data_IF_995400503764
#
_entry.id   IF_995400503764
#
_cell.length_a   1.000
_cell.length_b   1.000
_cell.length_c   1.000
_cell.angle_alpha   90.00
_cell.angle_beta   90.00
_cell.angle_gamma   90.00
#
_symmetry.space_group_name_H-M   'P 1'
#
loop_
_entity.id
_entity.type
_entity.pdbx_description
1 polymer ?
#
# COMPACT_ATOMS: atom_id res chain seq x y z
N UNK A 1 49.28 -72.94 -20.44
CA UNK A 1 47.83 -72.45 -20.66
C UNK A 1 47.18 -72.13 -19.78
N UNK A 2 46.62 -70.45 -19.75
CA UNK A 2 46.44 -69.33 -20.45
C UNK A 2 46.68 -68.05 -19.38
N UNK A 3 46.82 -67.08 -20.16
CA UNK A 3 46.80 -65.62 -19.98
C UNK A 3 45.30 -64.93 -19.74
N UNK A 4 45.36 -64.05 -18.74
CA UNK A 4 44.30 -63.05 -19.06
C UNK A 4 44.34 -62.26 -17.53
N UNK A 5 45.19 -60.99 -17.74
CA UNK A 5 44.56 -60.17 -18.08
C UNK A 5 43.74 -59.28 -16.72
N UNK A 6 44.26 -57.96 -16.49
CA UNK A 6 43.90 -56.69 -15.86
C UNK A 6 43.46 -57.15 -14.55
N UNK A 7 44.19 -56.33 -13.55
CA UNK A 7 44.39 -55.24 -12.52
C UNK A 7 43.02 -54.06 -12.66
N UNK A 8 42.97 -53.54 -11.67
CA UNK A 8 42.65 -53.49 -9.67
C UNK A 8 42.31 -52.39 -9.45
N UNK A 9 41.89 -52.54 -7.99
CA UNK A 9 42.10 -51.48 -7.15
C UNK A 9 40.32 -51.09 -6.45
N UNK A 10 40.67 -51.16 -5.11
CA UNK A 10 40.33 -50.45 -3.90
C UNK A 10 38.62 -50.81 -3.21
N UNK A 11 38.36 -51.40 -2.18
CA UNK A 11 38.94 -50.96 -0.43
C UNK A 11 37.63 -50.31 -0.24
N UNK A 12 37.15 -50.83 0.88
CA UNK A 12 36.82 -49.63 2.19
C UNK A 12 35.39 -49.65 2.22
N UNK A 13 34.61 -50.50 3.27
CA UNK A 13 33.82 -50.02 4.31
C UNK A 13 32.67 -49.23 4.19
N UNK A 14 31.36 -49.44 4.86
CA UNK A 14 30.22 -48.45 4.86
C UNK A 14 30.35 -48.20 6.21
N UNK A 15 30.17 -46.83 6.15
CA UNK A 15 29.21 -46.03 7.62
C UNK A 15 28.51 -44.84 7.64
N UNK A 16 27.53 -45.50 7.76
CA UNK A 16 26.41 -44.25 8.43
C UNK A 16 27.03 -43.08 9.05
N UNK A 17 26.78 -41.53 9.02
CA UNK A 17 26.16 -40.72 9.03
C UNK A 17 25.74 -39.57 8.65
N UNK A 18 24.17 -39.12 8.91
CA UNK A 18 24.04 -38.06 9.13
C UNK A 18 23.52 -37.05 7.65
N UNK A 19 22.50 -36.17 7.32
CA UNK A 19 22.01 -35.45 6.24
C UNK A 19 22.45 -34.09 6.04
N UNK A 20 22.76 -33.50 5.16
CA UNK A 20 22.52 -32.32 4.93
C UNK A 20 22.04 -31.59 3.50
N UNK A 21 21.32 -30.96 2.89
CA UNK A 21 20.74 -30.82 2.17
C UNK A 21 21.33 -29.90 1.23
N UNK A 22 21.64 -29.67 -0.21
CA UNK A 22 22.35 -28.53 -1.03
C UNK A 22 21.28 -27.84 -1.18
N UNK A 23 21.27 -26.47 -0.97
CA UNK A 23 20.02 -25.41 -1.32
C UNK A 23 20.28 -25.08 -2.71
N UNK A 24 19.49 -25.37 -3.42
CA UNK A 24 18.53 -25.15 -4.57
C UNK A 24 18.32 -23.27 -4.14
N UNK A 25 19.41 -22.48 -4.72
CA UNK A 25 18.66 -21.09 -4.67
C UNK A 25 17.79 -21.08 -6.22
N UNK A 26 16.40 -21.24 -5.63
CA UNK A 26 15.41 -20.38 -6.10
C UNK A 26 15.74 -18.92 -5.98
N UNK A 27 16.44 -18.35 -6.64
CA UNK A 27 16.42 -16.52 -6.82
C UNK A 27 14.74 -16.67 -7.29
N UNK A 28 14.24 -15.48 -6.42
CA UNK A 28 12.79 -15.48 -6.68
C UNK A 28 13.08 -14.28 -8.03
N UNK A 29 12.65 -15.00 -9.33
CA UNK A 29 12.56 -13.72 -10.45
C UNK A 29 11.87 -12.39 -9.88
N UNK A 30 12.41 -11.42 -10.10
CA UNK A 30 11.70 -9.63 -9.74
C UNK A 30 10.64 -10.28 -11.43
N UNK A 31 9.59 -9.74 -11.33
CA UNK A 31 9.01 -8.54 -11.93
C UNK A 31 8.20 -7.97 -10.85
N UNK A 32 8.79 -7.01 -10.22
CA UNK A 32 8.53 -5.74 -9.50
C UNK A 32 7.58 -4.87 -10.22
N UNK A 33 6.53 -5.95 -11.18
CA UNK A 33 5.09 -4.79 -11.92
C UNK A 33 4.34 -4.32 -10.53
N UNK A 34 4.70 -3.41 -10.12
CA UNK A 34 4.20 -2.53 -9.43
C UNK A 34 2.71 -2.12 -10.17
N UNK A 35 2.16 -3.22 -11.11
CA UNK A 35 0.67 -2.78 -11.18
C UNK A 35 0.06 -2.53 -9.83
N UNK A 36 0.13 -1.12 -9.47
CA UNK A 36 -0.94 -0.81 -8.39
C UNK A 36 -2.36 -1.56 -9.06
N UNK A 37 -3.05 -2.39 -7.84
CA UNK A 37 -4.08 -2.91 -7.80
C UNK A 37 -5.57 -2.49 -7.09
N UNK A 38 -5.57 -1.36 -8.20
CA UNK A 38 -6.63 -0.47 -8.09
C UNK A 38 -8.13 -0.30 -7.66
N UNK A 39 -8.02 -2.19 -7.60
CA UNK A 39 -9.28 -2.92 -6.71
C UNK A 39 -8.52 -3.30 -5.39
N UNK A 40 -7.33 -3.65 -5.17
CA UNK A 40 -7.01 -3.90 -3.50
C UNK A 40 -6.67 -2.28 -2.93
N UNK A 41 -6.76 -1.32 -3.54
CA UNK A 41 -7.14 0.13 -2.82
C UNK A 41 -8.43 0.14 -2.66
N UNK A 42 -9.59 0.12 -3.57
CA UNK A 42 -10.09 0.65 -3.08
C UNK A 42 -10.90 -0.56 -1.99
N UNK A 43 -10.46 -2.05 -2.01
CA UNK A 43 -10.78 -2.68 -1.09
C UNK A 43 -10.34 -2.29 0.34
N UNK A 44 -9.20 -1.85 0.54
CA UNK A 44 -8.42 -1.25 1.50
C UNK A 44 -9.48 0.12 2.56
N UNK A 45 -9.62 1.31 1.38
CA UNK A 45 -10.17 2.26 1.48
C UNK A 45 -11.98 2.28 1.91
N UNK A 46 -12.28 1.17 1.42
CA UNK A 46 -14.20 0.44 1.83
C UNK A 46 -13.55 -0.20 2.89
N UNK A 47 -12.56 -0.77 3.49
CA UNK A 47 -12.49 -1.32 5.05
C UNK A 47 -12.22 -0.34 6.00
N UNK A 48 -12.10 1.05 5.38
CA UNK A 48 -11.82 2.18 6.39
C UNK A 48 -13.30 2.83 6.49
N UNK A 49 -14.22 3.00 5.77
CA UNK A 49 -15.52 3.05 6.21
C UNK A 49 -16.33 2.62 5.28
N UNK A 50 -18.07 2.69 5.56
CA UNK A 50 -19.03 2.88 4.56
C UNK A 50 -19.24 4.20 3.62
N UNK A 51 -19.22 4.03 2.49
CA UNK A 51 -19.09 5.07 1.47
C UNK A 51 -17.79 5.79 1.20
N UNK A 52 -16.55 5.36 1.94
CA UNK A 52 -15.24 6.13 1.38
C UNK A 52 -15.05 5.40 -0.12
N UNK A 53 -14.80 6.40 -0.78
CA UNK A 53 -14.26 6.35 -2.32
C UNK A 53 -12.98 6.89 -2.84
N UNK A 54 -12.47 6.43 -2.89
CA UNK A 54 -10.76 6.59 -3.68
C UNK A 54 -10.73 6.98 -5.08
N UNK A 55 -9.54 7.71 -5.55
CA UNK A 55 -9.20 8.16 -6.69
C UNK A 55 -7.65 8.55 -6.72
N UNK A 56 -6.98 7.15 -7.46
CA UNK A 56 -5.64 7.81 -7.65
C UNK A 56 -5.58 8.21 -9.49
N UNK A 57 -4.59 9.07 -9.15
CA UNK A 57 -3.77 9.87 -9.86
C UNK A 57 -2.41 10.79 -9.76
N UNK A 58 -1.56 10.48 -10.90
CA UNK A 58 -0.34 11.12 -11.15
C UNK A 58 0.22 11.47 -9.62
N UNK A 59 0.40 10.11 -8.67
CA UNK A 59 1.28 9.90 -7.59
C UNK A 59 0.59 10.78 -6.78
N UNK A 60 -0.83 10.70 -6.55
CA UNK A 60 -1.72 11.34 -5.55
C UNK A 60 -2.30 10.43 -5.49
N UNK A 61 -3.08 10.23 -4.31
CA UNK A 61 -4.75 9.95 -4.06
C UNK A 61 -5.70 10.47 -3.09
N UNK A 62 -6.75 10.43 -3.85
CA UNK A 62 -7.93 11.57 -3.16
C UNK A 62 -8.70 10.56 -2.68
N UNK A 63 -9.23 11.18 -1.47
CA UNK A 63 -9.61 10.05 -0.55
C UNK A 63 -11.43 11.03 -0.32
N UNK A 64 -12.30 10.58 -1.06
CA UNK A 64 -13.70 10.89 -0.66
C UNK A 64 -14.24 10.62 0.52
N UNK A 65 -14.69 11.30 1.58
CA UNK A 65 -14.61 11.15 2.93
C UNK A 65 -16.05 11.35 3.42
N UNK A 66 -16.96 10.84 3.41
CA UNK A 66 -18.56 11.12 3.83
C UNK A 66 -18.58 11.72 5.02
N UNK A 67 -18.84 13.22 5.13
CA UNK A 67 -18.94 13.89 6.06
C UNK A 67 -20.02 13.73 7.44
N UNK A 68 -20.63 12.87 6.69
CA UNK A 68 -22.16 12.53 8.02
C UNK A 68 -21.43 11.16 9.11
N UNK A 69 -20.73 10.50 8.36
CA UNK A 69 -20.04 8.84 9.07
C UNK A 69 -18.87 9.46 9.90
N UNK A 70 -18.33 10.20 10.01
CA UNK A 70 -16.59 10.04 10.36
C UNK A 70 -16.46 10.27 11.65
N UNK A 71 -17.39 10.34 12.76
CA UNK A 71 -17.73 11.06 13.42
C UNK A 71 -17.99 9.78 14.31
N UNK A 72 -18.43 8.78 13.86
CA UNK A 72 -18.91 7.76 13.91
C UNK A 72 -18.11 6.27 13.93
N UNK A 73 -17.85 6.35 12.99
CA UNK A 73 -16.80 5.00 12.69
C UNK A 73 -15.86 5.06 12.34
N UNK A 74 -14.80 5.50 12.31
CA UNK A 74 -13.09 6.11 11.86
C UNK A 74 -12.31 5.49 13.20
N UNK A 75 -11.54 4.39 12.69
CA UNK A 75 -10.77 4.08 13.91
C UNK A 75 -9.42 4.85 12.98
N UNK A 76 -8.93 5.16 14.40
CA UNK A 76 -7.42 5.91 13.80
C UNK A 76 -6.35 4.88 13.53
N UNK A 77 -6.54 3.86 13.81
CA UNK A 77 -5.53 2.99 13.60
C UNK A 77 -5.48 2.67 12.02
N UNK A 78 -6.83 2.18 11.58
CA UNK A 78 -7.86 2.12 10.30
C UNK A 78 -7.13 3.08 9.16
N UNK A 79 -7.18 4.41 9.99
CA UNK A 79 -6.67 5.59 8.87
C UNK A 79 -5.35 5.60 8.87
N UNK A 80 -4.48 5.05 9.82
CA UNK A 80 -2.80 5.58 9.90
C UNK A 80 -2.24 4.04 9.06
N UNK A 81 -3.18 2.63 9.19
CA UNK A 81 -2.74 1.94 8.08
C UNK A 81 -3.17 1.95 6.91
N UNK A 82 -4.02 2.95 6.16
CA UNK A 82 -4.26 3.68 5.01
C UNK A 82 -3.38 4.64 4.58
N UNK A 83 -2.67 5.64 5.21
CA UNK A 83 -1.74 6.37 4.79
C UNK A 83 -0.36 5.17 4.73
N UNK A 84 0.01 4.47 5.69
CA UNK A 84 1.32 3.67 5.64
C UNK A 84 0.96 2.53 4.39
N UNK A 85 -0.10 2.18 3.90
CA UNK A 85 -0.66 1.67 2.83
C UNK A 85 0.12 2.72 1.36
N UNK A 86 -0.45 3.70 1.45
CA UNK A 86 -0.03 4.90 -0.03
C UNK A 86 1.40 4.96 0.73
N UNK A 87 1.89 5.31 1.65
CA UNK A 87 3.10 5.51 1.61
C UNK A 87 4.35 4.21 0.63
N UNK A 88 3.87 2.93 1.39
CA UNK A 88 4.76 1.43 1.14
C UNK A 88 3.98 0.68 0.19
N UNK A 89 3.26 0.90 -0.46
CA UNK A 89 3.01 0.01 -1.59
C UNK A 89 2.51 0.96 -2.53
N UNK A 90 1.66 2.26 -2.31
CA UNK A 90 1.05 2.89 -3.14
C UNK A 90 2.32 4.16 -4.29
N UNK A 91 3.36 4.39 -3.27
CA UNK A 91 4.37 5.20 -3.36
C UNK A 91 3.96 6.28 -4.10
N UNK A 92 2.63 6.74 -3.52
CA UNK A 92 2.08 7.99 -3.51
C UNK A 92 2.82 9.23 -2.91
N UNK A 93 3.19 10.30 -3.74
CA UNK A 93 3.68 11.85 -3.20
C UNK A 93 2.97 12.04 -2.12
N UNK A 94 1.45 12.47 -2.13
CA UNK A 94 0.55 13.14 -1.37
C UNK A 94 -1.07 12.15 -1.33
N UNK A 95 -1.51 12.97 0.00
CA UNK A 95 -2.86 11.93 -0.09
C UNK A 95 -3.82 13.50 0.24
N UNK A 96 -4.60 13.51 -0.85
CA UNK A 96 -6.15 14.48 -0.92
C UNK A 96 -7.14 13.97 -0.23
N UNK A 97 -7.55 14.77 1.25
CA UNK A 97 -9.05 14.53 1.97
C UNK A 97 -9.54 15.34 1.35
N UNK A 98 -11.01 15.01 0.40
CA UNK A 98 -11.83 15.35 -0.69
C UNK A 98 -12.95 15.32 0.52
N UNK A 99 -14.14 16.58 0.52
CA UNK A 99 -14.92 16.65 1.11
C UNK A 99 -15.83 17.53 0.61
N UNK A 100 -17.28 16.98 0.38
CA UNK A 100 -18.48 17.99 -0.08
C UNK A 100 -18.32 19.15 0.98
N UNK A 101 -18.41 20.46 0.26
CA UNK A 101 -18.17 21.79 0.79
C UNK A 101 -19.35 22.11 1.61
N UNK A 102 -20.64 22.11 1.04
CA UNK A 102 -21.56 22.08 1.60
C UNK A 102 -22.36 21.21 2.97
N UNK A 103 -21.46 20.32 3.29
CA UNK A 103 -21.69 19.59 4.63
C UNK A 103 -20.56 18.98 5.25
N UNK A 104 -19.58 20.15 5.07
CA UNK A 104 -18.55 20.00 6.18
C UNK A 104 -17.71 21.60 6.59
N UNK A 105 -17.53 21.41 8.05
CA UNK A 105 -17.08 22.85 8.35
C UNK A 105 -15.67 22.87 8.17
N UNK A 106 -14.58 23.78 7.67
CA UNK A 106 -13.12 23.68 7.68
C UNK A 106 -12.46 23.91 8.86
N UNK A 107 -13.48 24.62 9.93
CA UNK A 107 -12.56 24.54 11.47
C UNK A 107 -12.61 23.87 12.38
N UNK A 108 -13.72 22.85 12.09
CA UNK A 108 -14.33 21.82 13.07
C UNK A 108 -14.46 20.32 12.70
N UNK A 109 -14.58 19.72 14.01
CA UNK A 109 -14.97 18.06 12.95
C UNK A 109 -13.12 17.76 12.39
N UNK A 110 -14.09 16.63 11.41
CA UNK A 110 -13.01 16.17 10.51
C UNK A 110 -11.36 17.26 9.78
N UNK A 111 -11.81 18.31 9.47
CA UNK A 111 -10.92 19.21 9.00
C UNK A 111 -9.94 19.43 10.05
N UNK A 112 -10.33 19.63 11.10
CA UNK A 112 -9.66 19.78 12.42
C UNK A 112 -8.80 18.95 12.72
N UNK A 113 -9.19 17.94 13.07
CA UNK A 113 -8.40 16.66 13.27
C UNK A 113 -7.60 16.26 12.57
N UNK A 114 -7.74 16.01 11.11
CA UNK A 114 -6.80 15.81 10.01
C UNK A 114 -5.44 17.30 10.32
N UNK A 115 -5.68 18.78 10.51
CA UNK A 115 -4.78 19.28 10.82
C UNK A 115 -3.90 19.35 11.56
N UNK A 116 -4.44 18.13 12.74
CA UNK A 116 -3.36 17.51 14.16
C UNK A 116 -2.39 16.86 13.69
N UNK A 117 -2.71 16.12 12.29
CA UNK A 117 -1.94 15.05 12.26
C UNK A 117 -1.28 15.21 10.64
N UNK A 118 -1.06 16.28 10.53
CA UNK A 118 -0.14 17.50 9.15
C UNK A 118 -1.03 17.49 8.13
N UNK A 119 -2.42 17.23 7.82
CA UNK A 119 -2.83 17.75 6.08
C UNK A 119 -3.11 19.20 6.67
N UNK A 120 -2.61 19.36 5.22
CA UNK A 120 -3.05 21.31 5.79
C UNK A 120 -4.16 21.91 4.47
N UNK A 121 -4.63 22.65 4.39
CA UNK A 121 -5.99 23.29 3.20
C UNK A 121 -5.09 23.06 1.79
N UNK A 122 -5.92 22.41 1.22
CA UNK A 122 -5.40 22.92 -0.12
C UNK A 122 -6.51 24.00 -0.73
N UNK A 123 -5.57 24.72 -1.55
CA UNK A 123 -6.36 25.92 -1.78
C UNK A 123 -6.66 25.32 -3.22
N UNK A 124 -7.85 25.98 -3.60
CA UNK A 124 -8.64 25.78 -5.36
C UNK A 124 -7.91 25.66 -6.35
N UNK A 125 -6.64 26.83 -6.53
CA UNK A 125 -5.87 27.08 -7.36
C UNK A 125 -4.73 25.75 -7.72
N UNK A 126 -4.63 25.05 -6.76
CA UNK A 126 -3.97 23.79 -6.69
C UNK A 126 -4.85 22.46 -6.61
N UNK A 127 -6.06 22.28 -6.94
CA UNK A 127 -6.40 20.98 -7.22
C UNK A 127 -6.27 20.86 -8.25
N UNK A 128 -6.24 19.12 -8.71
CA UNK A 128 -5.88 18.58 -9.80
C UNK A 128 -7.07 18.68 -10.79
N UNK A 129 -6.82 18.62 -12.14
CA UNK A 129 -8.15 18.89 -12.92
C UNK A 129 -9.43 18.34 -12.88
N UNK A 130 -9.36 16.80 -12.44
CA UNK A 130 -10.62 16.09 -12.25
C UNK A 130 -11.00 16.80 -10.91
N UNK A 131 -10.82 17.71 -10.11
CA UNK A 131 -11.57 17.50 -8.89
C UNK A 131 -11.97 19.15 -8.78
N UNK A 132 -13.56 19.09 -8.99
CA UNK A 132 -14.33 20.27 -8.77
C UNK A 132 -13.97 20.97 -7.70
N UNK A 133 -13.38 22.36 -7.94
CA UNK A 133 -12.89 23.42 -6.27
C UNK A 133 -14.50 23.85 -6.04
N UNK A 134 -15.48 24.03 -7.12
CA UNK A 134 -16.84 24.83 -6.42
C UNK A 134 -17.36 23.48 -5.61
N UNK A 135 -17.45 22.47 -5.56
CA UNK A 135 -17.96 21.46 -4.93
C UNK A 135 -17.36 20.94 -3.33
N UNK A 136 -16.43 20.84 -4.12
CA UNK A 136 -15.20 20.05 -3.65
C UNK A 136 -14.28 20.85 -2.45
N UNK A 137 -14.25 20.88 -1.35
CA UNK A 137 -13.16 21.09 0.23
C UNK A 137 -11.96 20.07 -0.01
N UNK A 138 -10.77 20.16 -0.14
CA UNK A 138 -10.14 19.39 0.07
C UNK A 138 -8.75 19.71 0.85
N UNK A 139 -7.77 18.89 1.71
CA UNK A 139 -6.94 19.25 2.37
C UNK A 139 -5.83 18.18 1.76
N UNK A 140 -4.25 18.05 2.03
CA UNK A 140 -3.46 17.42 1.61
C UNK A 140 -2.70 17.30 2.68
N UNK A 141 -2.14 16.01 2.76
CA UNK A 141 -0.66 15.56 3.41
C UNK A 141 0.17 14.64 2.49
N UNK A 142 1.27 15.36 2.61
CA UNK A 142 2.61 15.28 1.52
C UNK A 142 3.33 14.11 2.47
N UNK A 143 3.60 13.29 1.71
CA UNK A 143 4.92 12.00 2.36
C UNK A 143 5.69 12.30 2.08
#
# INVERSE_FOLDING_TARGET
MSILSNKPIMSSTPLTAVPAAPASRVAPDSPNDENVDRDAVARIVKGVGEGWCCHLANNSIALFIPSKLFDITLSREHFVNLLEYCEEHLKVKRVLACFDKSEIDPREGIPRALKCIGFSVLPPNRFPNWLDPKTTFAMVYTI
#
